data_IF_021852620151
#
_entry.id   IF_021852620151
#
_cell.length_a   1.000
_cell.length_b   1.000
_cell.length_c   1.000
_cell.angle_alpha   90.00
_cell.angle_beta   90.00
_cell.angle_gamma   90.00
#
_symmetry.space_group_name_H-M   'P 1'
#
loop_
_entity.id
_entity.type
_entity.pdbx_description
1 polymer ?
#
# COMPACT_ATOMS: atom_id res chain seq x y z
N UNK A 1 24.70 -6.92 -62.97
CA UNK A 1 24.32 -8.12 -62.19
C UNK A 1 24.69 -7.92 -60.54
N UNK A 2 23.19 -8.54 -59.62
CA UNK A 2 23.40 -8.88 -58.33
C UNK A 2 24.09 -7.55 -57.85
N UNK A 3 23.76 -7.36 -56.52
CA UNK A 3 23.15 -7.26 -55.16
C UNK A 3 23.99 -7.46 -54.40
N UNK A 4 24.34 -7.08 -53.19
CA UNK A 4 24.27 -7.09 -51.92
C UNK A 4 24.03 -6.09 -50.76
N UNK A 5 22.75 -5.51 -50.29
CA UNK A 5 22.60 -5.13 -48.97
C UNK A 5 23.10 -5.84 -48.22
N UNK A 6 23.46 -4.99 -47.31
CA UNK A 6 24.06 -5.15 -45.69
C UNK A 6 22.57 -4.66 -44.80
N UNK A 7 21.62 -5.62 -44.84
CA UNK A 7 21.11 -5.65 -43.32
C UNK A 7 22.05 -6.07 -42.00
N UNK A 8 21.80 -4.39 -41.47
CA UNK A 8 22.25 -4.60 -39.86
C UNK A 8 20.59 -5.19 -39.64
N UNK A 9 20.74 -6.51 -38.86
CA UNK A 9 19.89 -6.60 -37.74
C UNK A 9 19.59 -6.02 -36.47
N UNK A 10 18.53 -5.04 -36.35
CA UNK A 10 18.03 -4.65 -35.53
C UNK A 10 17.82 -6.18 -34.34
N UNK A 11 18.29 -6.24 -33.67
CA UNK A 11 18.31 -7.14 -32.62
C UNK A 11 16.86 -6.68 -31.87
N UNK A 12 16.15 -7.48 -32.15
CA UNK A 12 14.51 -7.47 -30.90
C UNK A 12 15.12 -8.32 -29.86
N UNK A 13 15.35 -7.04 -29.00
CA UNK A 13 15.18 -7.28 -27.75
C UNK A 13 13.55 -8.38 -27.16
N UNK A 14 13.58 -9.07 -27.70
CA UNK A 14 11.87 -10.20 -26.96
C UNK A 14 12.43 -10.39 -25.51
N UNK A 15 11.80 -9.44 -24.96
CA UNK A 15 12.15 -9.67 -23.38
C UNK A 15 11.46 -11.22 -23.16
N UNK A 16 12.23 -11.80 -22.84
CA UNK A 16 11.85 -13.21 -21.97
C UNK A 16 11.72 -12.40 -20.49
N UNK A 17 10.17 -12.25 -20.11
CA UNK A 17 9.67 -12.43 -19.09
C UNK A 17 10.79 -13.43 -18.09
N UNK A 18 11.26 -13.17 -17.73
CA UNK A 18 11.93 -13.91 -16.38
C UNK A 18 11.26 -14.78 -15.69
N UNK A 19 10.88 -15.68 -15.93
CA UNK A 19 10.09 -17.22 -15.48
C UNK A 19 10.60 -17.83 -14.55
N UNK A 20 11.62 -17.04 -13.77
CA UNK A 20 12.14 -17.63 -12.13
C UNK A 20 10.51 -17.47 -11.39
N UNK A 21 10.12 -18.46 -11.03
CA UNK A 21 9.14 -18.79 -9.84
C UNK A 21 8.92 -17.80 -8.55
N UNK A 22 8.56 -17.41 -8.75
CA UNK A 22 8.83 -16.65 -7.07
C UNK A 22 9.12 -17.05 -5.84
N UNK A 23 9.82 -17.14 -4.86
CA UNK A 23 10.28 -18.33 -3.88
C UNK A 23 9.30 -18.40 -2.68
N UNK A 24 9.53 -19.92 -2.61
CA UNK A 24 8.52 -20.30 -1.50
C UNK A 24 8.85 -19.70 -0.16
N UNK A 25 9.93 -19.11 0.05
CA UNK A 25 9.67 -17.60 1.29
C UNK A 25 8.99 -16.93 1.38
N UNK A 26 8.98 -15.92 -0.01
CA UNK A 26 8.35 -14.49 -0.27
C UNK A 26 6.38 -15.47 -0.34
N UNK A 27 6.11 -16.69 -0.93
CA UNK A 27 4.89 -17.13 -1.08
C UNK A 27 4.40 -17.38 0.93
N UNK A 28 5.22 -17.85 1.46
CA UNK A 28 4.98 -17.93 2.89
C UNK A 28 4.51 -16.63 4.07
N UNK A 29 5.80 -15.36 2.95
CA UNK A 29 5.68 -14.33 4.05
C UNK A 29 4.22 -13.36 3.32
N UNK A 30 3.89 -13.64 2.28
CA UNK A 30 2.90 -13.37 1.70
C UNK A 30 1.29 -14.04 2.50
N UNK A 31 1.33 -14.87 2.75
CA UNK A 31 0.44 -15.99 3.45
C UNK A 31 0.61 -15.21 5.18
N UNK A 32 1.51 -15.17 5.78
CA UNK A 32 1.81 -14.71 6.89
C UNK A 32 1.34 -13.37 7.12
N UNK A 33 1.62 -12.36 6.35
CA UNK A 33 1.42 -10.50 6.30
C UNK A 33 -0.05 -10.35 5.92
N UNK A 34 -0.65 -11.47 4.49
CA UNK A 34 -1.94 -10.83 4.64
C UNK A 34 -2.81 -11.18 5.63
N UNK A 35 -2.55 -12.45 6.41
CA UNK A 35 -3.80 -13.57 7.23
C UNK A 35 -2.80 -11.92 8.79
N UNK A 36 -2.17 -11.48 8.96
CA UNK A 36 -1.97 -11.03 9.97
C UNK A 36 -2.66 -9.48 9.50
N UNK A 37 -2.24 -8.97 8.30
CA UNK A 37 -3.31 -7.37 8.33
C UNK A 37 -4.52 -7.30 8.16
N UNK A 38 -5.04 -8.87 7.92
CA UNK A 38 -6.55 -9.41 8.28
C UNK A 38 -6.96 -8.99 9.54
N UNK A 39 -6.17 -9.51 10.57
CA UNK A 39 -6.76 -9.17 11.95
C UNK A 39 -6.77 -8.25 12.49
N UNK A 40 -5.12 -7.08 12.42
CA UNK A 40 -5.26 -6.06 12.44
C UNK A 40 -6.13 -5.21 11.44
N UNK A 41 -6.80 -4.95 10.64
CA UNK A 41 -7.68 -4.66 9.86
C UNK A 41 -9.53 -4.82 10.37
N UNK A 42 -9.91 -5.89 11.02
CA UNK A 42 -10.72 -6.22 11.88
C UNK A 42 -10.88 -5.50 12.86
N UNK A 43 -9.78 -5.19 13.92
CA UNK A 43 -9.70 -4.51 14.76
C UNK A 43 -10.21 -2.92 14.66
N UNK A 44 -9.53 -2.22 13.45
CA UNK A 44 -9.61 -1.25 13.03
C UNK A 44 -11.14 -0.94 12.45
N UNK A 45 -12.07 -1.98 12.32
CA UNK A 45 -13.19 -1.43 12.02
C UNK A 45 -13.98 -1.63 12.75
N UNK A 46 -14.07 -2.45 13.99
CA UNK A 46 -14.81 -2.48 15.50
C UNK A 46 -14.26 -1.71 15.78
N UNK A 47 -13.20 -0.66 15.95
CA UNK A 47 -12.85 0.31 16.23
C UNK A 47 -13.98 1.95 16.06
N UNK A 48 -13.68 1.83 14.53
CA UNK A 48 -14.66 2.45 13.61
C UNK A 48 -15.82 2.70 14.00
N UNK A 49 -16.77 1.27 14.52
CA UNK A 49 -17.88 0.86 14.66
C UNK A 49 -18.31 2.24 15.92
N UNK A 50 -17.13 1.60 16.84
CA UNK A 50 -17.37 2.25 18.19
C UNK A 50 -17.31 3.98 17.98
N UNK A 51 -16.62 4.28 17.62
CA UNK A 51 -16.06 5.79 16.90
C UNK A 51 -17.55 6.65 16.62
N UNK A 52 -17.75 6.12 15.55
CA UNK A 52 -19.18 6.32 15.02
C UNK A 52 -20.24 6.10 15.91
N UNK A 53 -20.25 5.38 16.35
CA UNK A 53 -21.37 5.39 17.87
C UNK A 53 -21.63 6.05 19.07
N UNK A 54 -20.07 6.13 19.08
CA UNK A 54 -19.77 7.33 20.02
C UNK A 54 -20.47 9.12 19.51
N UNK A 55 -19.61 9.18 18.05
CA UNK A 55 -20.28 10.53 17.55
C UNK A 55 -22.03 10.33 17.40
N UNK A 56 -22.29 9.57 17.27
CA UNK A 56 -24.17 9.16 16.65
C UNK A 56 -25.11 9.72 18.54
N UNK A 57 -24.36 9.15 19.23
CA UNK A 57 -25.15 9.87 20.74
C UNK A 57 -24.32 11.42 21.15
N UNK A 58 -23.36 11.63 20.55
CA UNK A 58 -23.00 13.09 20.83
C UNK A 58 -23.25 13.92 19.98
N UNK A 59 -24.23 13.73 18.74
CA UNK A 59 -24.76 14.37 17.97
C UNK A 59 -25.18 15.60 18.30
N UNK A 60 -25.46 16.82 17.50
CA UNK A 60 -26.09 18.20 17.81
C UNK A 60 -27.38 17.90 17.08
N UNK A 61 -27.70 17.37 16.16
CA UNK A 61 -28.76 17.15 15.82
C UNK A 61 -29.33 15.84 15.29
N UNK A 62 -30.30 15.50 14.74
CA UNK A 62 -31.23 14.23 14.45
C UNK A 62 -30.33 14.11 12.94
N UNK A 63 -30.27 14.88 12.11
CA UNK A 63 -29.61 15.01 11.16
C UNK A 63 -28.34 14.26 10.97
N UNK A 64 -27.00 15.02 11.89
CA UNK A 64 -25.87 14.54 12.43
C UNK A 64 -26.25 12.96 12.83
N UNK A 65 -26.51 13.01 13.49
CA UNK A 65 -26.90 11.70 13.98
C UNK A 65 -27.22 9.84 13.45
N UNK A 66 -28.32 10.78 12.16
CA UNK A 66 -28.83 9.82 11.47
C UNK A 66 -27.70 9.64 10.06
N UNK A 67 -27.12 10.77 9.99
CA UNK A 67 -25.49 10.03 9.13
C UNK A 67 -24.39 9.22 9.85
N UNK A 68 -23.98 9.77 10.59
CA UNK A 68 -23.34 8.60 11.74
C UNK A 68 -23.97 6.84 11.21
N UNK A 69 -25.13 6.79 11.62
CA UNK A 69 -25.95 5.93 11.51
C UNK A 69 -25.59 5.20 10.33
N UNK A 70 -26.20 5.97 9.19
CA UNK A 70 -25.89 4.93 8.07
C UNK A 70 -24.83 4.97 7.49
N UNK A 71 -23.74 5.85 7.88
CA UNK A 71 -22.50 5.18 7.58
C UNK A 71 -21.76 3.68 8.19
N UNK A 72 -22.45 3.86 9.84
CA UNK A 72 -22.10 2.76 10.27
C UNK A 72 -23.00 1.55 9.64
N UNK A 73 -23.85 1.41 8.66
CA UNK A 73 -24.92 0.50 8.44
C UNK A 73 -24.40 -0.27 7.70
N UNK A 74 -23.83 1.41 6.03
CA UNK A 74 -23.04 0.72 5.43
C UNK A 74 -21.50 0.22 5.09
N UNK A 75 -20.69 0.35 5.71
CA UNK A 75 -19.84 -0.05 6.24
C UNK A 75 -19.86 -0.97 6.99
N UNK A 76 -21.22 -1.57 7.89
CA UNK A 76 -20.92 -3.04 8.36
C UNK A 76 -21.48 -3.87 7.34
N UNK A 77 -22.45 -3.54 5.76
CA UNK A 77 -22.74 -3.95 4.80
C UNK A 77 -21.32 -4.41 4.41
N UNK A 78 -20.43 -3.76 3.89
CA UNK A 78 -19.78 -3.37 3.00
C UNK A 78 -18.19 -4.28 3.23
N UNK A 79 -18.01 -4.29 4.82
CA UNK A 79 -16.75 -4.81 5.44
C UNK A 79 -16.01 -5.72 4.48
N UNK A 80 -16.67 -7.00 4.48
CA UNK A 80 -16.55 -8.20 4.21
C UNK A 80 -15.48 -8.08 2.98
N UNK A 81 -16.16 -7.16 1.78
CA UNK A 81 -16.00 -6.81 0.76
C UNK A 81 -14.67 -6.02 0.41
N UNK A 82 -14.13 -4.60 0.86
CA UNK A 82 -13.38 -4.11 1.56
C UNK A 82 -12.16 -5.13 1.92
N UNK A 83 -12.05 -5.80 2.91
CA UNK A 83 -11.27 -6.42 3.35
C UNK A 83 -10.99 -7.47 2.79
N UNK A 84 -11.05 -8.35 1.97
CA UNK A 84 -11.38 -9.12 0.58
C UNK A 84 -10.76 -8.50 -0.62
N UNK A 85 -11.22 -7.11 -0.66
CA UNK A 85 -10.31 -6.53 -1.83
C UNK A 85 -8.65 -6.30 -1.53
N UNK A 86 -8.86 -5.53 0.14
CA UNK A 86 -7.19 -5.33 0.35
C UNK A 86 -6.46 -6.62 0.25
N UNK A 87 -7.15 -7.64 1.06
CA UNK A 87 -6.03 -8.65 1.14
C UNK A 87 -5.59 -9.19 0.05
N UNK A 88 -6.29 -9.48 -1.01
CA UNK A 88 -6.54 -9.53 -2.70
C UNK A 88 -5.31 -8.78 -3.12
N UNK A 89 -5.41 -7.26 -2.86
CA UNK A 89 -4.27 -6.19 -3.73
C UNK A 89 -3.45 -6.86 -3.06
N UNK A 90 -3.45 -6.89 -1.21
CA UNK A 90 -1.84 -7.14 -0.81
C UNK A 90 -0.99 -8.15 -1.26
N UNK A 91 -1.81 -9.20 -2.17
CA UNK A 91 -1.35 -10.34 -2.13
C UNK A 91 -0.54 -10.55 -3.41
N UNK A 92 -1.11 -8.89 -4.30
CA UNK A 92 -0.46 -9.30 -5.49
C UNK A 92 0.73 -8.29 -5.56
N UNK A 93 1.15 -7.64 -4.41
CA UNK A 93 1.94 -6.77 -4.27
C UNK A 93 3.08 -7.86 -4.23
N UNK A 94 2.73 -9.55 -3.96
CA UNK A 94 4.07 -10.51 -3.70
C UNK A 94 4.09 -11.17 -5.02
N UNK A 95 3.42 -10.84 -6.19
CA UNK A 95 3.17 -11.23 -7.35
C UNK A 95 3.74 -10.79 -8.32
N UNK A 96 3.69 -9.16 -7.94
CA UNK A 96 4.07 -8.24 -8.79
C UNK A 96 4.74 -7.18 -7.77
N UNK A 97 5.64 -7.29 -7.75
CA UNK A 97 6.09 -6.14 -6.12
C UNK A 97 6.66 -4.79 -6.80
N UNK A 98 5.48 -3.68 -5.90
CA UNK A 98 5.76 -2.66 -6.86
C UNK A 98 6.88 -2.17 -6.38
N UNK A 99 7.56 -0.67 -7.25
CA UNK A 99 8.74 -0.14 -6.51
C UNK A 99 8.72 0.93 -5.31
N UNK A 100 9.36 0.92 -4.23
CA UNK A 100 9.45 1.88 -3.49
C UNK A 100 10.12 2.59 -3.15
N UNK A 101 9.21 3.88 -2.97
CA UNK A 101 9.20 5.01 -2.90
C UNK A 101 8.49 5.46 -4.05
N UNK A 102 8.10 4.79 -5.23
CA UNK A 102 6.78 5.13 -5.81
C UNK A 102 5.37 5.83 -5.80
N UNK A 103 4.89 6.67 -5.61
CA UNK A 103 3.58 6.62 -5.24
C UNK A 103 2.82 5.54 -6.54
N UNK A 104 2.06 5.11 -6.00
CA UNK A 104 1.10 4.06 -7.60
C UNK A 104 0.18 5.85 -8.04
N UNK A 105 0.29 5.79 -9.53
CA UNK A 105 -0.15 6.56 -10.37
C UNK A 105 -1.63 6.66 -10.21
N UNK A 106 -2.10 7.97 -9.79
CA UNK A 106 -3.39 7.88 -9.65
C UNK A 106 -4.10 8.23 -11.56
N UNK A 107 -4.08 6.96 -12.38
CA UNK A 107 -4.67 7.41 -13.10
C UNK A 107 -6.17 7.23 -13.57
N UNK A 108 -7.19 8.26 -12.87
CA UNK A 108 -8.23 8.31 -13.45
C UNK A 108 -9.21 8.98 -13.13
N UNK A 109 -8.91 11.32 -13.75
CA UNK A 109 -9.78 12.08 -12.79
C UNK A 109 -10.37 12.14 -14.78
N UNK A 110 -11.57 12.22 -14.88
CA UNK A 110 -12.43 12.58 -15.57
C UNK A 110 -12.62 13.58 -16.09
N UNK A 111 -12.41 14.64 -16.60
CA UNK A 111 -12.52 16.18 -17.00
C UNK A 111 -13.91 16.53 -16.03
N UNK A 112 -13.86 17.07 -15.23
CA UNK A 112 -14.84 17.51 -14.84
C UNK A 112 -15.12 19.07 -14.52
N UNK A 113 -16.70 19.67 -14.81
CA UNK A 113 -16.34 21.51 -14.80
C UNK A 113 -15.90 22.23 -13.58
N UNK A 114 -15.51 22.96 -13.82
CA UNK A 114 -15.31 24.06 -12.41
C UNK A 114 -15.92 24.10 -11.22
N UNK A 115 -17.36 24.33 -11.24
CA UNK A 115 -17.82 24.09 -9.94
C UNK A 115 -18.07 22.62 -9.33
N UNK A 116 -17.89 21.63 -10.33
CA UNK A 116 -17.84 20.10 -9.43
C UNK A 116 -16.13 20.09 -8.82
N UNK A 117 -14.98 20.73 -9.76
CA UNK A 117 -13.90 20.61 -9.00
C UNK A 117 -13.52 21.40 -7.89
N UNK A 118 -14.43 22.83 -7.65
CA UNK A 118 -14.09 23.00 -6.05
C UNK A 118 -14.57 22.53 -4.99
N UNK A 119 -15.33 21.60 -5.13
CA UNK A 119 -15.95 20.35 -3.98
C UNK A 119 -15.29 19.08 -3.73
N UNK A 120 -15.25 18.71 -5.13
CA UNK A 120 -14.62 17.53 -5.15
C UNK A 120 -13.20 17.52 -4.89
N UNK A 121 -12.37 19.00 -4.99
CA UNK A 121 -11.06 19.18 -4.78
C UNK A 121 -10.92 19.10 -3.64
N UNK A 122 -11.42 19.28 -2.23
CA UNK A 122 -11.55 19.21 -1.29
C UNK A 122 -11.75 18.31 -0.43
N UNK A 123 -12.06 17.48 -0.76
CA UNK A 123 -12.62 16.12 -0.34
C UNK A 123 -11.12 15.01 -0.66
N UNK A 124 -11.13 15.06 -2.28
CA UNK A 124 -9.39 14.89 -2.30
C UNK A 124 -8.28 14.85 -1.47
N UNK A 125 -8.29 16.06 -1.46
CA UNK A 125 -7.37 16.89 -0.59
C UNK A 125 -7.38 16.42 0.86
N UNK A 126 -8.09 16.36 1.59
CA UNK A 126 -8.30 16.12 2.76
C UNK A 126 -8.15 14.29 3.06
N UNK A 127 -8.58 13.85 2.38
CA UNK A 127 -7.91 12.14 1.83
C UNK A 127 -6.28 11.97 1.84
N UNK A 128 -5.48 13.13 0.71
CA UNK A 128 -4.77 12.90 0.73
C UNK A 128 -3.70 13.34 1.40
N UNK A 129 -3.98 14.30 2.38
CA UNK A 129 -3.49 14.38 3.66
C UNK A 129 -3.48 13.42 4.50
N UNK A 130 -4.31 12.72 4.97
CA UNK A 130 -4.56 11.71 5.93
C UNK A 130 -3.34 10.37 5.04
N UNK A 131 -4.22 10.44 4.03
CA UNK A 131 -3.06 9.22 2.88
C UNK A 131 -1.28 9.74 3.09
N UNK A 132 -0.91 10.87 3.22
CA UNK A 132 0.45 11.48 3.22
C UNK A 132 0.88 11.17 4.63
N UNK A 133 -0.04 11.59 5.75
CA UNK A 133 0.53 11.71 7.28
C UNK A 133 0.32 10.41 7.54
N UNK A 134 0.21 9.01 6.92
CA UNK A 134 0.03 7.39 7.83
C UNK A 134 1.25 7.35 6.87
N UNK A 135 1.58 7.63 5.79
CA UNK A 135 2.63 6.94 4.76
C UNK A 135 3.95 7.95 5.37
N UNK A 136 3.76 8.91 5.53
CA UNK A 136 5.11 9.55 6.29
C UNK A 136 5.21 9.34 7.60
N UNK A 137 4.49 8.92 8.60
CA UNK A 137 4.85 8.50 10.05
C UNK A 137 5.37 6.77 9.62
N UNK A 138 4.90 6.13 8.87
CA UNK A 138 5.24 4.96 8.93
C UNK A 138 6.62 4.81 8.82
N UNK A 139 6.52 5.26 7.64
CA UNK A 139 8.28 5.88 6.84
C UNK A 139 9.58 5.69 8.13
N UNK A 140 8.78 6.89 8.77
CA UNK A 140 10.02 7.49 10.02
C UNK A 140 9.84 6.47 10.92
N UNK A 141 8.86 6.16 11.22
CA UNK A 141 8.69 4.67 12.48
C UNK A 141 9.49 3.67 12.22
N UNK A 142 9.71 2.92 11.01
CA UNK A 142 9.86 1.50 10.43
C UNK A 142 10.70 1.82 9.82
N UNK A 143 11.80 2.77 9.84
CA UNK A 143 12.91 2.93 8.63
C UNK A 143 13.66 1.69 8.72
N UNK A 144 14.53 1.13 9.73
CA UNK A 144 15.28 -0.05 9.45
C UNK A 144 14.88 -1.23 9.12
N UNK A 145 13.25 -1.83 9.95
CA UNK A 145 12.56 -3.18 9.08
C UNK A 145 12.51 -2.52 7.61
N UNK A 146 12.07 -1.47 7.55
CA UNK A 146 11.56 -0.94 5.78
C UNK A 146 12.73 -1.17 5.21
N UNK A 147 14.04 -0.77 5.23
CA UNK A 147 15.06 -0.37 4.39
C UNK A 147 16.08 -1.98 4.46
N UNK A 148 15.97 -2.62 5.65
CA UNK A 148 16.47 -4.14 4.92
C UNK A 148 15.35 -4.61 4.26
N UNK A 149 13.88 -4.83 4.58
CA UNK A 149 13.39 -5.68 3.64
C UNK A 149 12.99 -5.21 1.85
N UNK A 150 13.49 -3.94 2.15
CA UNK A 150 13.73 -3.34 0.37
C UNK A 150 14.93 -4.10 -0.25
N UNK A 151 15.89 -4.09 0.59
CA UNK A 151 17.07 -4.69 -0.14
C UNK A 151 16.82 -6.51 0.05
N UNK A 152 16.60 -6.84 0.81
CA UNK A 152 15.69 -8.11 0.73
C UNK A 152 15.02 -8.70 -0.60
N UNK A 153 13.93 -8.18 -0.45
CA UNK A 153 13.24 -8.03 -1.73
C UNK A 153 13.61 -7.95 -3.05
N UNK A 154 14.55 -6.94 -3.36
CA UNK A 154 15.25 -6.42 -4.03
C UNK A 154 16.30 -7.70 -4.68
N UNK A 155 16.92 -8.03 -3.66
CA UNK A 155 17.98 -9.23 -4.17
C UNK A 155 17.25 -10.61 -4.77
N UNK A 156 15.85 -10.74 -4.18
CA UNK A 156 15.06 -11.78 -4.36
C UNK A 156 14.40 -11.63 -6.19
N UNK A 157 14.13 -10.68 -5.97
CA UNK A 157 12.64 -10.14 -7.56
C UNK A 157 14.23 -10.03 -8.76
N UNK A 158 13.85 -11.22 -9.69
CA UNK A 158 14.87 -11.43 -10.57
C UNK A 158 14.68 -9.89 -11.71
N UNK A 159 13.79 -8.85 -11.62
CA UNK A 159 13.43 -8.24 -12.58
C UNK A 159 13.77 -6.32 -11.38
N UNK A 160 13.44 -7.17 -10.60
CA UNK A 160 14.18 -5.76 -9.40
C UNK A 160 15.38 -5.19 -9.29
N UNK A 161 16.07 -4.22 -9.65
CA UNK A 161 17.66 -3.47 -9.56
C UNK A 161 17.80 -2.78 -8.23
N UNK A 162 18.86 -2.23 -7.97
CA UNK A 162 19.22 -1.14 -6.99
C UNK A 162 18.89 0.14 -7.10
N UNK A 163 18.84 0.40 -8.68
CA UNK A 163 18.04 1.63 -9.43
C UNK A 163 16.58 1.78 -8.91
N UNK A 164 16.20 0.67 -9.04
CA UNK A 164 14.51 0.55 -9.15
C UNK A 164 14.53 -0.67 -7.80
N UNK A 165 14.44 -0.09 -6.58
CA UNK A 165 14.19 -1.45 -5.35
C UNK A 165 12.61 -1.79 -5.48
N UNK A 166 12.79 -2.95 -4.75
CA UNK A 166 10.92 -3.27 -4.74
C UNK A 166 10.69 -3.67 -3.54
N UNK A 167 9.80 -3.15 -2.74
CA UNK A 167 8.97 -3.95 -1.28
C UNK A 167 7.02 -4.00 -1.31
N UNK A 168 7.13 -5.26 -1.38
CA UNK A 168 5.85 -5.37 -1.45
C UNK A 168 4.89 -4.98 0.03
N UNK A 169 5.74 -4.69 1.21
CA UNK A 169 5.26 -4.09 2.25
C UNK A 169 5.57 -2.39 2.78
N UNK A 170 5.76 -1.52 1.63
CA UNK A 170 5.77 -0.50 1.76
C UNK A 170 4.54 0.36 2.27
N UNK A 171 4.72 1.03 3.10
CA UNK A 171 3.57 1.79 3.42
C UNK A 171 2.74 2.54 3.19
N UNK A 172 2.99 3.00 1.68
CA UNK A 172 2.74 3.92 0.31
C UNK A 172 2.01 2.92 -0.24
N UNK A 173 2.09 1.57 -0.14
CA UNK A 173 1.08 0.99 -1.03
C UNK A 173 0.02 0.05 -0.38
N UNK A 174 0.50 -0.21 1.25
CA UNK A 174 -0.17 -0.99 1.45
C UNK A 174 -1.80 0.28 2.01
N UNK A 175 -1.08 1.58 2.11
CA UNK A 175 -2.46 2.71 2.46
C UNK A 175 -2.75 2.95 1.12
N UNK A 176 -2.51 2.34 0.01
CA UNK A 176 -3.29 2.84 -1.51
C UNK A 176 -3.90 1.87 -1.65
N UNK A 177 -3.77 0.30 -1.54
CA UNK A 177 -4.76 -0.72 -1.23
C UNK A 177 -5.83 -0.65 -0.39
N UNK A 178 -5.80 0.02 0.98
CA UNK A 178 -6.87 0.41 1.42
C UNK A 178 -7.65 1.63 1.53
N UNK A 179 -6.98 2.56 0.80
CA UNK A 179 -7.64 3.99 0.53
C UNK A 179 -8.75 3.17 -0.70
N UNK A 180 -8.04 2.54 -1.76
CA UNK A 180 -8.66 2.13 -2.86
C UNK A 180 -9.66 1.17 -2.59
N UNK A 181 -9.90 0.48 -1.44
CA UNK A 181 -10.90 -1.01 -1.42
C UNK A 181 -12.10 -0.08 -0.55
N UNK A 182 -11.68 1.05 0.36
CA UNK A 182 -12.98 2.15 0.93
C UNK A 182 -13.38 3.01 -0.07
N UNK A 183 -12.97 2.80 -1.25
CA UNK A 183 -14.06 3.95 -2.77
C UNK A 183 -15.17 3.31 -2.97
N UNK A 184 -15.23 1.81 -2.63
CA UNK A 184 -16.14 1.07 -2.48
C UNK A 184 -17.81 1.64 -1.75
N UNK A 185 -17.47 2.37 -0.21
CA UNK A 185 -18.03 2.81 0.76
C UNK A 185 -18.95 4.16 0.34
N UNK A 186 -20.06 4.14 0.45
CA UNK A 186 -20.99 5.39 0.35
C UNK A 186 -21.15 6.09 0.96
N UNK A 187 -19.97 6.88 1.71
CA UNK A 187 -20.09 7.74 2.99
C UNK A 187 -19.53 9.05 2.33
N UNK A 188 -19.57 9.96 3.22
CA UNK A 188 -19.25 11.43 3.37
C UNK A 188 -17.56 11.23 4.09
N UNK A 189 -16.99 12.58 3.18
CA UNK A 189 -15.25 12.58 3.52
C UNK A 189 -14.96 12.64 4.93
N UNK A 190 -16.16 12.89 6.40
CA UNK A 190 -15.80 13.23 7.19
C UNK A 190 -15.96 11.83 8.33
N UNK A 191 -16.54 11.04 7.51
CA UNK A 191 -16.74 9.35 8.13
C UNK A 191 -15.77 8.71 7.49
N UNK A 192 -15.15 8.66 6.40
CA UNK A 192 -13.75 8.41 5.56
C UNK A 192 -12.84 8.36 6.55
N UNK A 193 -12.60 10.28 6.67
CA UNK A 193 -11.48 10.15 7.70
C UNK A 193 -11.36 9.33 8.96
N UNK A 194 -12.62 9.22 9.48
CA UNK A 194 -12.73 8.78 10.68
C UNK A 194 -11.96 6.98 10.21
N UNK A 195 -12.47 6.40 9.56
CA UNK A 195 -12.02 5.41 9.36
C UNK A 195 -10.45 4.63 8.44
N UNK A 196 -9.93 6.02 7.77
CA UNK A 196 -8.67 6.12 7.62
C UNK A 196 -7.44 6.44 9.12
N UNK A 197 -8.38 6.74 10.52
CA UNK A 197 -7.48 7.33 11.02
C UNK A 197 -7.77 6.29 12.12
N UNK A 198 -8.67 5.46 11.81
CA UNK A 198 -8.41 4.21 12.72
C UNK A 198 -7.83 2.99 11.79
N UNK A 199 -7.95 3.22 10.55
CA UNK A 199 -7.02 2.12 9.79
C UNK A 199 -5.67 2.53 10.43
N UNK A 200 -4.64 4.16 10.35
CA UNK A 200 -3.29 3.78 10.83
C UNK A 200 -3.34 3.77 12.24
N UNK A 201 -4.63 3.90 13.19
CA UNK A 201 -3.99 3.42 14.48
C UNK A 201 -3.79 2.05 14.55
N UNK A 202 -4.61 1.35 14.10
CA UNK A 202 -4.92 -0.28 14.43
C UNK A 202 -3.84 -0.88 13.47
N UNK A 203 -3.86 -0.57 11.85
CA UNK A 203 -2.94 -1.49 10.98
C UNK A 203 -1.37 -0.74 11.03
N UNK A 204 -1.47 0.77 10.66
CA UNK A 204 0.05 1.09 10.28
C UNK A 204 0.59 1.09 11.27
N UNK A 205 0.24 1.57 12.26
CA UNK A 205 1.34 1.70 13.66
C UNK A 205 1.34 0.67 14.31
N UNK A 206 0.79 -0.28 13.97
CA UNK A 206 1.15 -1.88 14.71
C UNK A 206 1.85 -3.22 13.56
N UNK A 207 2.51 -2.33 12.00
CA UNK A 207 3.08 -3.04 11.05
C UNK A 207 4.11 -4.00 11.53
N UNK A 208 4.67 -3.17 12.72
CA UNK A 208 6.43 -3.50 13.37
C UNK A 208 6.29 -5.22 13.26
N UNK A 209 5.67 -6.16 13.50
CA UNK A 209 5.14 -7.12 13.85
C UNK A 209 5.50 -8.25 12.94
N UNK A 210 4.70 -7.81 11.65
CA UNK A 210 4.91 -8.48 10.14
C UNK A 210 5.98 -8.03 9.51
N UNK A 211 6.75 -6.76 9.39
CA UNK A 211 7.96 -6.50 9.21
C UNK A 211 8.73 -7.03 9.66
N UNK A 212 8.94 -7.09 11.00
CA UNK A 212 9.94 -8.46 11.58
C UNK A 212 9.85 -9.34 11.40
N UNK A 213 8.88 -10.23 11.33
CA UNK A 213 8.54 -11.53 10.95
C UNK A 213 9.31 -11.74 9.37
N UNK A 214 8.35 -10.82 8.62
CA UNK A 214 9.13 -10.59 7.38
C UNK A 214 10.58 -10.78 6.90
N UNK A 215 11.34 -9.97 7.80
CA UNK A 215 12.79 -10.09 7.68
C UNK A 215 13.40 -11.28 8.49
N UNK A 216 12.63 -11.82 9.31
CA UNK A 216 13.00 -13.33 9.71
C UNK A 216 13.42 -14.15 9.09
N UNK A 217 12.00 -14.63 8.06
CA UNK A 217 11.77 -16.06 7.52
C UNK A 217 13.00 -15.66 6.21
N UNK A 218 13.50 -14.02 6.01
CA UNK A 218 14.43 -13.78 4.79
C UNK A 218 15.95 -14.55 4.83
N UNK A 219 15.84 -13.76 6.07
CA UNK A 219 16.97 -13.99 7.42
C UNK A 219 17.42 -15.95 7.48
N UNK A 220 16.23 -16.44 7.86
CA UNK A 220 16.02 -17.53 7.65
C UNK A 220 16.86 -18.70 6.55
N UNK A 221 16.03 -18.17 5.52
CA UNK A 221 16.59 -18.28 3.79
C UNK A 221 17.85 -18.02 3.62
N UNK A 222 18.61 -17.40 4.20
CA UNK A 222 19.92 -16.54 3.83
C UNK A 222 19.87 -15.78 2.85
N UNK A 223 18.88 -15.09 3.07
CA UNK A 223 18.55 -13.67 1.75
C UNK A 223 19.26 -12.33 2.64
N UNK A 224 20.38 -12.03 2.40
CA UNK A 224 20.79 -10.60 3.04
C UNK A 224 20.77 -10.94 5.01
N UNK A 225 21.69 -12.01 5.14
CA UNK A 225 21.40 -12.38 6.25
C UNK A 225 21.71 -11.63 7.74
N UNK A 226 23.32 -10.96 7.43
CA UNK A 226 23.70 -10.07 7.55
C UNK A 226 23.52 -8.21 6.81
N UNK A 227 22.50 -7.88 7.04
CA UNK A 227 21.98 -6.70 6.18
C UNK A 227 23.31 -5.57 7.14
N UNK A 228 24.02 -4.96 5.76
CA UNK A 228 25.06 -3.54 6.45
C UNK A 228 24.64 -2.44 5.30
N UNK A 229 24.33 -1.51 6.10
CA UNK A 229 23.87 -0.18 5.59
C UNK A 229 25.13 0.57 4.83
N UNK A 230 25.43 0.21 3.65
CA UNK A 230 26.53 0.99 2.60
C UNK A 230 25.80 2.38 2.48
N UNK A 231 25.98 3.04 3.45
CA UNK A 231 25.29 5.24 3.08
C UNK A 231 26.51 5.20 1.78
N UNK A 232 25.09 5.74 0.51
CA UNK A 232 26.15 6.19 -0.51
C UNK A 232 26.95 7.24 -0.10
N UNK A 233 27.73 7.15 0.25
CA UNK A 233 29.12 8.55 0.08
C UNK A 233 28.90 10.02 -0.80
N UNK A 234 28.00 10.89 -0.92
CA UNK A 234 27.90 11.71 -1.78
C UNK A 234 29.52 12.09 -2.59
N UNK A 235 30.14 11.40 -2.95
CA UNK A 235 31.32 12.28 -4.09
C UNK A 235 30.60 13.77 -4.25
N UNK A 236 31.12 14.71 -3.66
CA UNK A 236 31.27 15.70 -3.70
C UNK A 236 32.51 15.97 -4.61
N UNK A 237 31.66 16.41 -6.40
CA UNK A 237 32.77 16.82 -7.43
C UNK A 237 33.60 18.33 -6.59
N UNK A 238 34.49 18.40 -7.05
CA UNK A 238 35.67 19.51 -6.81
C UNK A 238 35.27 19.96 -8.08
#
# INVERSE_FOLDING_TARGET
MNKQSGIHYLREHREAASTRPVPAEVARIRDTVVAGLGDLLQGAFDAVDDSLFELANNARSNNEQNRYFEAMREIRIKRKGVERHFQNTVAQFFANPPHAGQLPSTEASPQASADTLSLVGNDDLEEQVAFNAMTTKAKAHFQGPLLQLQARFTEIYPDATEQEPVNPMAPEHLCSAFTEAIQALDIQIRERLILLKQFDRYVISNLGMLLDEANRILIQAGVIPNFRYHGKKSQSQK
#
